data_IF_460222433007
#
_entry.id   IF_460222433007
#
_cell.length_a   1.000
_cell.length_b   1.000
_cell.length_c   1.000
_cell.angle_alpha   90.00
_cell.angle_beta   90.00
_cell.angle_gamma   90.00
#
_symmetry.space_group_name_H-M   'P 1'
#
loop_
_entity.id
_entity.type
_entity.pdbx_description
1 polymer ?
#
# COMPACT_ATOMS: atom_id res chain seq x y z
N UNK A 1 -68.05 24.45 34.15
CA UNK A 1 -68.08 23.62 33.10
C UNK A 1 -66.80 23.95 32.44
N UNK A 2 -66.37 22.78 32.56
CA UNK A 2 -65.46 22.48 31.76
C UNK A 2 -65.34 21.09 30.91
N UNK A 3 -65.58 21.01 29.66
CA UNK A 3 -65.53 20.03 28.81
C UNK A 3 -64.57 19.81 28.36
N UNK A 4 -63.35 18.27 28.87
CA UNK A 4 -62.16 17.89 28.19
C UNK A 4 -62.68 17.23 26.82
N UNK A 5 -61.83 18.06 25.45
CA UNK A 5 -62.18 16.86 24.35
C UNK A 5 -60.97 15.92 23.67
N UNK A 6 -61.15 15.57 24.07
CA UNK A 6 -60.08 13.59 23.53
C UNK A 6 -60.01 13.80 22.38
N UNK A 7 -58.79 14.52 21.62
CA UNK A 7 -58.40 14.09 19.94
C UNK A 7 -57.73 13.20 20.16
N UNK A 8 -58.00 12.15 20.02
CA UNK A 8 -57.00 10.79 19.29
C UNK A 8 -56.35 11.43 18.01
N UNK A 9 -55.16 11.40 18.15
CA UNK A 9 -53.95 11.85 17.58
C UNK A 9 -53.45 10.57 17.05
N UNK A 10 -54.33 10.06 15.45
CA UNK A 10 -53.84 8.92 14.34
C UNK A 10 -52.28 9.12 14.09
N UNK A 11 -51.26 8.41 14.59
CA UNK A 11 -49.87 8.65 14.07
C UNK A 11 -49.96 7.97 12.96
N UNK A 12 -50.22 7.54 11.73
CA UNK A 12 -49.72 7.00 10.42
C UNK A 12 -48.42 7.19 10.30
N UNK A 13 -48.08 5.58 11.14
CA UNK A 13 -46.50 5.51 10.50
C UNK A 13 -45.95 5.04 8.77
N UNK A 14 -45.27 5.42 8.40
CA UNK A 14 -44.98 5.34 7.09
C UNK A 14 -44.39 3.58 6.83
N UNK A 15 -45.33 2.82 6.02
CA UNK A 15 -45.09 1.33 6.02
C UNK A 15 -43.43 1.28 5.03
N UNK A 16 -42.87 1.22 5.89
CA UNK A 16 -41.55 0.58 5.09
C UNK A 16 -41.92 -0.31 4.60
N UNK A 17 -41.80 -0.84 3.21
CA UNK A 17 -41.89 -2.00 2.68
C UNK A 17 -40.58 -2.29 2.36
N UNK A 18 -39.91 -3.77 3.32
CA UNK A 18 -38.83 -4.43 2.64
C UNK A 18 -39.24 -4.91 1.37
N UNK A 19 -39.02 -4.75 0.68
CA UNK A 19 -38.69 -5.94 -0.40
C UNK A 19 -37.70 -6.83 -0.48
N UNK A 20 -37.91 -7.86 -0.37
CA UNK A 20 -37.12 -9.11 -0.08
C UNK A 20 -36.10 -8.76 -1.73
N UNK A 21 -34.98 -9.02 -1.52
CA UNK A 21 -34.13 -9.51 -2.17
C UNK A 21 -34.24 -10.51 -3.34
N UNK A 22 -34.20 -10.13 -4.80
CA UNK A 22 -34.67 -11.75 -5.37
C UNK A 22 -33.47 -12.50 -5.78
N UNK A 23 -33.48 -13.77 -5.68
CA UNK A 23 -32.37 -14.72 -5.68
C UNK A 23 -32.22 -15.12 -7.13
N UNK A 24 -31.13 -15.42 -7.62
CA UNK A 24 -30.35 -15.53 -9.01
C UNK A 24 -29.64 -16.75 -8.99
N UNK A 25 -29.44 -17.79 -9.51
CA UNK A 25 -28.12 -18.66 -9.55
C UNK A 25 -26.99 -18.15 -10.18
N UNK A 26 -26.19 -18.21 -10.15
CA UNK A 26 -24.70 -17.59 -10.37
C UNK A 26 -24.58 -18.40 -12.14
N UNK A 27 -25.27 -19.67 -12.57
CA UNK A 27 -25.25 -19.92 -13.80
C UNK A 27 -26.38 -19.61 -14.61
N UNK A 28 -27.13 -18.76 -14.53
CA UNK A 28 -28.50 -18.54 -15.11
C UNK A 28 -28.44 -16.66 -15.29
N UNK A 29 -26.69 -15.86 -14.85
CA UNK A 29 -26.41 -14.66 -15.37
C UNK A 29 -24.74 -14.67 -15.75
N UNK A 30 -24.73 -14.08 -16.63
CA UNK A 30 -23.39 -13.49 -17.28
C UNK A 30 -22.79 -12.27 -16.66
N UNK A 31 -21.79 -12.33 -16.42
CA UNK A 31 -20.71 -11.07 -15.80
C UNK A 31 -20.23 -10.82 -16.85
N UNK A 32 -19.67 -9.40 -18.20
CA UNK A 32 -19.58 -9.22 -18.58
C UNK A 32 -18.24 -7.53 -18.34
N UNK A 33 -17.05 -7.66 -19.11
CA UNK A 33 -16.43 -6.76 -18.96
C UNK A 33 -16.18 -6.02 -19.66
N UNK A 34 -17.08 -4.40 -20.33
CA UNK A 34 -17.10 -3.78 -21.22
C UNK A 34 -16.04 -4.01 -22.21
N UNK A 35 -14.74 -3.82 -21.82
CA UNK A 35 -13.28 -4.12 -22.12
C UNK A 35 -12.46 -2.91 -21.62
N UNK A 36 -13.19 -2.19 -20.58
CA UNK A 36 -12.20 -0.99 -19.98
C UNK A 36 -12.61 -1.01 -18.46
N UNK A 37 -12.66 -2.08 -18.35
CA UNK A 37 -13.37 -2.74 -16.46
C UNK A 37 -14.76 -2.09 -16.04
N UNK A 38 -15.39 -1.82 -17.04
CA UNK A 38 -16.94 -1.21 -17.09
C UNK A 38 -17.45 -2.95 -17.02
N UNK A 39 -18.23 -3.60 -15.98
CA UNK A 39 -19.46 -4.36 -15.26
C UNK A 39 -20.50 -4.52 -15.89
N UNK A 40 -21.01 -5.10 -16.50
CA UNK A 40 -22.52 -5.68 -17.12
C UNK A 40 -22.85 -6.93 -16.42
N UNK A 41 -23.86 -6.94 -16.10
CA UNK A 41 -24.37 -8.07 -15.91
C UNK A 41 -26.27 -8.08 -16.80
N UNK A 42 -26.08 -9.74 -17.07
CA UNK A 42 -27.13 -10.33 -17.68
C UNK A 42 -27.88 -11.55 -17.42
N UNK A 43 -29.17 -11.71 -17.59
CA UNK A 43 -29.55 -13.19 -17.46
C UNK A 43 -29.02 -14.02 -18.68
N UNK A 44 -28.50 -15.51 -18.71
CA UNK A 44 -28.01 -16.00 -19.85
C UNK A 44 -29.66 -16.13 -21.15
N UNK A 45 -30.36 -16.83 -20.30
CA UNK A 45 -31.35 -17.21 -21.38
C UNK A 45 -31.98 -16.33 -22.22
N UNK A 46 -32.15 -14.73 -21.49
CA UNK A 46 -33.06 -13.88 -22.02
C UNK A 46 -32.47 -12.65 -22.38
N UNK A 47 -30.97 -12.65 -22.07
CA UNK A 47 -30.09 -11.45 -22.30
C UNK A 47 -30.78 -10.63 -22.13
N UNK A 48 -31.35 -10.01 -20.69
CA UNK A 48 -32.35 -9.39 -20.29
C UNK A 48 -31.37 -8.65 -19.00
N UNK A 49 -30.83 -7.40 -18.93
CA UNK A 49 -30.11 -6.65 -17.98
C UNK A 49 -30.57 -6.70 -16.75
N UNK A 50 -29.89 -7.23 -15.52
CA UNK A 50 -30.06 -7.52 -14.10
C UNK A 50 -30.66 -5.44 -13.52
N UNK A 51 -31.44 -5.53 -12.80
CA UNK A 51 -31.72 -4.41 -12.58
C UNK A 51 -32.13 -4.45 -10.47
N UNK A 52 -32.00 -3.93 -9.77
CA UNK A 52 -32.23 -3.32 -8.32
C UNK A 52 -31.14 -4.40 -7.73
N UNK A 53 -31.82 -4.20 -6.49
CA UNK A 53 -30.95 -5.48 -5.54
C UNK A 53 -31.01 -7.15 -5.83
N UNK A 54 -30.11 -7.89 -6.14
CA UNK A 54 -30.36 -9.22 -6.28
C UNK A 54 -29.16 -10.07 -5.34
N UNK A 55 -29.62 -11.35 -5.11
CA UNK A 55 -28.74 -11.88 -4.30
C UNK A 55 -28.37 -13.38 -5.35
N UNK A 56 -27.02 -13.37 -5.73
CA UNK A 56 -26.70 -14.47 -6.74
C UNK A 56 -26.09 -15.17 -5.38
N UNK A 57 -26.61 -16.80 -6.27
CA UNK A 57 -25.99 -18.02 -5.41
C UNK A 57 -25.71 -18.62 -5.94
N UNK A 58 -24.21 -18.78 -5.41
CA UNK A 58 -23.20 -19.86 -5.76
C UNK A 58 -23.53 -21.26 -5.43
N UNK A 59 -24.61 -21.98 -6.40
CA UNK A 59 -25.24 -23.40 -5.74
C UNK A 59 -24.49 -24.34 -5.73
N UNK A 60 -23.24 -24.57 -5.87
CA UNK A 60 -22.81 -25.29 -5.17
C UNK A 60 -21.96 -25.15 -3.10
N UNK A 61 -21.47 -23.93 -3.10
CA UNK A 61 -21.21 -23.50 -2.02
C UNK A 61 -21.69 -22.84 -0.98
N UNK A 62 -21.84 -22.58 0.26
CA UNK A 62 -22.11 -21.48 1.03
C UNK A 62 -22.26 -20.13 0.77
N UNK A 63 -21.60 -20.12 -0.40
CA UNK A 63 -21.29 -18.78 -1.21
C UNK A 63 -22.26 -18.04 -1.83
N UNK A 64 -22.34 -16.73 -1.90
CA UNK A 64 -23.16 -15.43 -2.56
C UNK A 64 -22.95 -14.43 -2.49
N UNK A 65 -23.60 -13.50 -3.65
CA UNK A 65 -23.20 -12.19 -3.86
C UNK A 65 -24.25 -11.84 -3.57
N UNK A 66 -24.38 -10.20 -2.78
CA UNK A 66 -25.70 -9.33 -2.46
C UNK A 66 -25.33 -8.39 -3.38
N UNK A 67 -25.83 -7.82 -4.75
CA UNK A 67 -25.37 -6.91 -5.70
C UNK A 67 -26.74 -5.72 -5.78
N UNK A 68 -26.07 -4.55 -6.13
CA UNK A 68 -27.08 -3.36 -6.52
C UNK A 68 -26.76 -3.26 -8.14
N UNK A 69 -27.85 -2.85 -8.72
CA UNK A 69 -27.58 -3.20 -10.45
C UNK A 69 -28.87 -1.91 -10.70
N UNK A 70 -28.12 -0.92 -11.84
CA UNK A 70 -28.83 -0.73 -12.60
C UNK A 70 -28.63 -0.59 -14.29
N UNK A 71 -29.52 -1.04 -14.68
CA UNK A 71 -29.98 -1.41 -16.36
C UNK A 71 -28.79 -2.22 -16.55
N UNK A 72 -28.56 -3.61 -15.79
CA UNK A 72 -27.40 -4.43 -16.21
C UNK A 72 -26.32 -3.52 -15.12
N UNK A 73 -25.93 -2.39 -15.40
CA UNK A 73 -24.49 -2.13 -14.82
C UNK A 73 -24.37 -1.99 -13.02
N UNK A 74 -23.21 -2.69 -12.69
CA UNK A 74 -23.03 -2.51 -11.20
C UNK A 74 -22.99 -1.04 -10.71
N UNK A 75 -24.06 -0.80 -9.70
CA UNK A 75 -24.21 0.76 -9.17
C UNK A 75 -24.87 0.75 -7.80
N UNK A 76 -23.39 0.88 -6.82
CA UNK A 76 -23.93 0.34 -5.54
C UNK A 76 -22.66 -0.69 -4.73
N UNK A 77 -23.15 -1.51 -4.36
CA UNK A 77 -22.57 -2.59 -3.46
C UNK A 77 -22.45 -4.01 -4.30
N UNK A 78 -21.58 -4.57 -3.92
CA UNK A 78 -21.25 -5.80 -4.14
C UNK A 78 -20.32 -6.56 -2.78
N UNK A 79 -20.92 -7.23 -2.59
CA UNK A 79 -21.23 -8.04 -1.13
C UNK A 79 -20.82 -9.08 -1.17
N UNK A 80 -19.44 -9.75 -1.26
CA UNK A 80 -19.37 -11.47 -1.18
C UNK A 80 -19.11 -12.57 -0.17
N UNK A 81 -20.42 -13.09 0.15
CA UNK A 81 -20.72 -13.73 1.71
C UNK A 81 -19.74 -15.10 1.61
N UNK A 82 -19.07 -15.61 2.10
CA UNK A 82 -19.08 -17.23 2.31
C UNK A 82 -18.66 -17.79 3.90
N UNK A 83 -19.95 -18.78 4.15
CA UNK A 83 -20.53 -19.00 5.28
C UNK A 83 -21.30 -18.02 6.19
N UNK A 84 -22.00 -17.21 4.98
CA UNK A 84 -22.53 -16.27 6.03
C UNK A 84 -21.56 -14.82 6.41
N UNK A 85 -20.30 -14.88 6.37
CA UNK A 85 -19.32 -13.82 6.74
C UNK A 85 -19.22 -13.39 5.76
N UNK A 86 -19.15 -12.00 5.45
CA UNK A 86 -18.56 -11.02 4.51
C UNK A 86 -17.24 -11.08 4.13
N UNK A 87 -16.93 -11.36 3.19
CA UNK A 87 -15.23 -11.97 2.59
C UNK A 87 -15.07 -10.34 1.42
N UNK A 88 -15.98 -9.76 1.29
CA UNK A 88 -15.47 -8.82 0.09
C UNK A 88 -16.86 -7.76 -0.03
N UNK A 89 -16.52 -6.10 0.15
CA UNK A 89 -17.27 -5.76 0.08
C UNK A 89 -16.82 -4.23 -0.93
N UNK A 90 -17.44 -4.09 -2.25
CA UNK A 90 -17.04 -3.15 -3.50
C UNK A 90 -17.76 -2.51 -3.90
N UNK A 91 -17.06 -1.33 -4.00
CA UNK A 91 -18.56 -0.26 -4.08
C UNK A 91 -17.98 0.28 -6.10
N UNK A 92 -19.19 0.14 -6.53
CA UNK A 92 -19.65 0.56 -7.89
C UNK A 92 -20.28 1.70 -8.44
N UNK A 93 -20.17 2.51 -9.30
CA UNK A 93 -20.64 3.52 -10.21
C UNK A 93 -20.59 3.30 -10.97
N UNK A 94 -22.37 3.18 -12.23
CA UNK A 94 -21.98 2.98 -13.44
C UNK A 94 -21.37 2.19 -13.97
N UNK A 95 -21.42 0.82 -13.13
CA UNK A 95 -20.21 -0.73 -13.84
C UNK A 95 -19.01 -0.04 -13.45
N UNK A 96 -18.20 0.72 -12.74
CA UNK A 96 -16.91 0.81 -12.72
C UNK A 96 -16.66 0.93 -11.22
N UNK A 97 -15.50 -0.17 -10.86
CA UNK A 97 -15.26 -0.08 -9.25
C UNK A 97 -14.96 1.40 -9.23
N UNK A 98 -15.89 2.06 -7.79
CA UNK A 98 -15.64 3.66 -7.59
C UNK A 98 -16.09 3.40 -5.96
N UNK A 99 -14.95 4.38 -5.22
CA UNK A 99 -15.37 4.71 -3.81
C UNK A 99 -14.55 3.14 -3.21
N UNK A 100 -14.59 3.14 -1.96
CA UNK A 100 -13.80 2.05 -0.68
C UNK A 100 -14.06 0.60 -1.13
N UNK A 101 -13.48 0.21 -1.46
CA UNK A 101 -13.39 -1.35 -1.02
C UNK A 101 -12.64 -2.01 -0.05
N UNK A 102 -12.90 -2.85 -0.27
CA UNK A 102 -12.55 -3.79 1.46
C UNK A 102 -12.53 -5.44 0.98
N UNK A 103 -11.55 -5.92 1.70
CA UNK A 103 -11.77 -7.54 2.12
C UNK A 103 -11.55 -8.09 3.25
N UNK A 104 -12.00 -8.99 3.99
CA UNK A 104 -11.83 -9.51 5.24
C UNK A 104 -11.43 -11.02 5.11
N UNK A 105 -10.95 -11.67 6.08
CA UNK A 105 -10.57 -13.02 6.75
C UNK A 105 -11.25 -13.16 6.91
N UNK A 106 -12.07 -14.08 6.00
CA UNK A 106 -13.29 -15.28 6.96
C UNK A 106 -13.80 -15.61 8.26
N UNK A 107 -12.50 -15.96 8.83
CA UNK A 107 -11.74 -16.49 9.70
C UNK A 107 -12.44 -16.15 11.00
N UNK A 108 -11.51 -14.30 11.13
CA UNK A 108 -11.42 -13.72 12.27
C UNK A 108 -12.58 -11.98 11.92
N UNK A 109 -13.22 -12.32 10.64
CA UNK A 109 -13.86 -11.14 10.02
C UNK A 109 -12.78 -9.73 10.43
N UNK A 110 -11.52 -9.38 10.85
CA UNK A 110 -10.42 -8.41 10.28
C UNK A 110 -9.98 -8.16 8.77
N UNK A 111 -9.97 -6.96 8.69
CA UNK A 111 -10.07 -6.43 7.36
C UNK A 111 -8.79 -7.30 6.58
N UNK A 112 -8.80 -7.89 5.31
CA UNK A 112 -7.51 -8.02 4.95
C UNK A 112 -6.50 -7.23 3.96
N UNK A 113 -7.38 -6.06 3.14
CA UNK A 113 -7.43 -4.72 3.57
C UNK A 113 -8.19 -4.19 3.00
N UNK A 114 -7.72 -2.72 2.58
CA UNK A 114 -8.93 -1.62 2.53
C UNK A 114 -8.22 -1.00 1.44
N UNK A 115 -9.30 0.20 0.54
CA UNK A 115 -8.43 1.14 -0.52
C UNK A 115 -9.53 1.75 -0.48
N UNK A 116 -9.07 2.98 -1.83
CA UNK A 116 -10.46 3.61 -2.85
C UNK A 116 -10.22 3.13 -4.30
N UNK A 117 -11.22 3.23 -4.95
CA UNK A 117 -11.02 3.03 -6.30
C UNK A 117 -11.89 4.33 -6.86
N UNK A 118 -11.21 4.73 -8.01
CA UNK A 118 -12.06 6.01 -8.69
C UNK A 118 -12.33 5.40 -10.50
N UNK A 119 -13.25 5.47 -10.63
CA UNK A 119 -13.54 4.98 -12.62
C UNK A 119 -12.60 3.53 -13.02
N UNK A 120 -12.73 2.70 -12.25
CA UNK A 120 -11.52 1.17 -12.20
C UNK A 120 -10.96 1.02 -11.94
N UNK A 121 -9.53 2.45 -11.20
CA UNK A 121 -8.77 2.43 -10.91
C UNK A 121 -8.31 2.72 -9.45
N UNK A 122 -7.36 1.76 -8.78
CA UNK A 122 -6.33 2.77 -7.61
C UNK A 122 -6.52 3.71 -7.28
N UNK A 123 -6.65 4.50 -6.30
CA UNK A 123 -6.55 6.06 -6.19
C UNK A 123 -6.78 6.27 -4.36
N UNK A 124 -5.39 6.47 -3.94
CA UNK A 124 -5.23 6.39 -2.56
C UNK A 124 -4.54 6.04 -1.94
N UNK A 125 -4.82 6.02 -0.91
CA UNK A 125 -4.42 5.12 0.00
C UNK A 125 -4.74 3.37 0.13
N UNK A 126 -3.86 2.41 -0.39
CA UNK A 126 -4.57 0.97 0.04
C UNK A 126 -3.58 1.01 1.35
N UNK A 127 -4.10 -0.17 2.26
CA UNK A 127 -3.53 -0.55 3.23
C UNK A 127 -3.72 -2.35 3.51
N UNK A 128 -3.03 -3.16 3.44
CA UNK A 128 -2.97 -4.07 3.46
C UNK A 128 -2.36 -4.77 5.09
N UNK A 129 -3.54 -5.83 5.51
CA UNK A 129 -3.73 -6.03 6.79
C UNK A 129 -3.27 -7.90 7.07
N UNK A 130 -2.05 -8.34 8.41
CA UNK A 130 -2.64 -9.52 8.91
C UNK A 130 -3.55 -10.01 9.07
N UNK A 131 -4.07 -11.16 9.44
CA UNK A 131 -5.05 -12.44 9.86
C UNK A 131 -5.56 -11.85 11.69
N UNK A 132 -4.24 -11.25 11.70
CA UNK A 132 -4.12 -10.51 13.49
C UNK A 132 -5.05 -9.08 13.50
N UNK A 133 -5.00 -8.79 12.29
CA UNK A 133 -5.33 -7.20 12.18
C UNK A 133 -4.12 -6.24 12.11
N UNK A 134 -2.56 -6.37 12.20
CA UNK A 134 -1.61 -5.96 12.05
C UNK A 134 -1.52 -5.15 10.86
N UNK A 135 -0.95 -3.97 10.05
CA UNK A 135 -0.62 -3.27 8.98
C UNK A 135 0.66 -4.07 8.63
N UNK A 136 0.55 -4.87 7.71
CA UNK A 136 1.69 -5.34 6.91
C UNK A 136 2.72 -4.29 6.13
N UNK A 137 1.25 -3.17 5.14
CA UNK A 137 1.87 -3.05 3.96
C UNK A 137 1.07 -1.51 3.85
N UNK A 138 1.21 -0.39 3.40
CA UNK A 138 0.53 0.91 2.54
C UNK A 138 0.84 1.14 1.18
N UNK A 139 0.25 1.07 0.41
CA UNK A 139 0.60 1.49 -0.80
C UNK A 139 -0.39 2.90 -1.16
N UNK A 140 0.31 3.64 -1.90
CA UNK A 140 -0.41 5.54 -2.20
C UNK A 140 -0.54 5.05 -3.97
N UNK A 141 -1.38 5.19 -4.76
CA UNK A 141 -1.68 5.26 -5.87
C UNK A 141 -2.25 6.50 -6.29
N UNK A 142 -1.92 7.31 -7.32
CA UNK A 142 -2.11 8.04 -8.34
C UNK A 142 -2.71 7.00 -9.85
N UNK A 143 -4.40 6.93 -10.11
CA UNK A 143 -5.14 6.11 -10.92
C UNK A 143 -4.14 4.98 -11.86
N UNK A 144 -4.16 4.17 -10.90
CA UNK A 144 -3.07 2.84 -10.81
C UNK A 144 -1.66 2.75 -10.93
N UNK A 145 -1.29 4.09 -11.40
CA UNK A 145 0.19 4.73 -10.77
C UNK A 145 0.79 4.64 -9.40
N UNK A 146 1.56 3.58 -8.68
CA UNK A 146 1.79 3.98 -7.19
C UNK A 146 3.13 4.44 -6.85
N UNK A 147 2.28 5.76 -6.19
CA UNK A 147 3.64 7.20 -5.83
C UNK A 147 4.69 6.23 -4.82
N UNK A 148 4.20 5.37 -3.84
CA UNK A 148 4.38 4.99 -2.41
C UNK A 148 4.43 4.06 -2.04
N UNK A 149 5.43 3.35 -1.11
CA UNK A 149 4.93 1.76 -0.50
C UNK A 149 5.64 1.48 1.11
N UNK A 150 4.91 1.48 1.94
CA UNK A 150 5.67 1.44 2.95
C UNK A 150 5.25 -0.03 3.80
N UNK A 151 6.07 -0.53 3.71
CA UNK A 151 6.11 -2.43 5.00
C UNK A 151 6.56 -1.71 6.19
N UNK A 152 5.98 -2.92 6.93
CA UNK A 152 5.80 -2.53 8.92
C UNK A 152 5.81 -3.25 9.07
N UNK A 153 7.19 -3.79 10.61
CA UNK A 153 7.82 -4.91 11.01
C UNK A 153 5.82 -5.54 11.77
N UNK A 154 6.18 -6.42 12.10
CA UNK A 154 5.06 -7.12 13.36
C UNK A 154 4.66 -6.40 14.43
N UNK A 155 5.84 -5.98 15.14
CA UNK A 155 5.43 -4.51 15.84
C UNK A 155 4.72 -3.40 15.43
N UNK A 156 4.96 -3.24 14.24
CA UNK A 156 3.90 -2.35 13.91
C UNK A 156 5.03 -0.95 13.61
N UNK A 157 6.02 -0.96 14.22
CA UNK A 157 7.17 -0.01 13.11
C UNK A 157 7.45 -0.05 11.42
N UNK A 158 7.82 0.91 11.35
CA UNK A 158 8.09 1.34 9.82
C UNK A 158 9.30 0.16 9.69
N UNK A 159 9.05 -0.86 8.97
CA UNK A 159 10.54 -1.56 8.18
C UNK A 159 11.19 -0.62 7.01
N UNK A 160 10.28 -0.31 6.29
CA UNK A 160 11.00 0.54 4.73
C UNK A 160 9.66 1.34 4.43
N UNK A 161 10.01 2.20 3.79
CA UNK A 161 9.46 3.33 2.79
C UNK A 161 10.29 3.82 1.81
N UNK A 162 9.52 3.20 0.21
CA UNK A 162 9.98 3.87 -1.00
C UNK A 162 9.32 4.47 -1.72
N UNK A 163 9.53 5.29 -2.14
CA UNK A 163 9.39 6.52 -3.46
C UNK A 163 9.03 5.63 -4.60
N UNK A 164 7.93 5.87 -5.79
CA UNK A 164 7.89 5.20 -7.37
C UNK A 164 7.51 6.52 -8.04
N UNK A 165 7.86 6.52 -9.25
CA UNK A 165 7.31 7.58 -10.06
C UNK A 165 7.57 6.18 -12.00
N UNK A 166 6.31 6.46 -12.63
CA UNK A 166 5.99 5.71 -13.90
C UNK A 166 6.58 3.98 -13.71
N UNK A 167 6.18 3.42 -12.31
CA UNK A 167 6.54 1.96 -11.83
C UNK A 167 7.68 1.78 -11.55
N UNK A 168 8.85 2.71 -11.28
CA UNK A 168 10.49 2.32 -10.92
C UNK A 168 10.79 3.12 -9.41
N UNK A 169 11.24 2.81 -8.89
CA UNK A 169 11.80 3.89 -7.45
C UNK A 169 12.43 5.31 -8.28
N UNK A 170 11.90 6.11 -7.57
CA UNK A 170 11.95 7.63 -7.75
C UNK A 170 11.87 8.16 -6.31
N UNK A 171 13.45 8.92 -6.26
CA UNK A 171 13.13 9.52 -4.65
C UNK A 171 13.76 8.62 -3.82
N UNK A 172 14.05 9.31 -2.30
CA UNK A 172 14.50 9.18 -1.01
C UNK A 172 13.79 7.31 -0.78
N UNK A 173 14.40 6.38 -0.65
CA UNK A 173 14.05 5.44 -0.16
C UNK A 173 14.93 4.78 1.19
N UNK A 174 13.71 4.80 2.24
CA UNK A 174 14.63 4.60 3.71
C UNK A 174 14.17 2.96 4.48
N UNK A 175 14.71 2.54 4.76
CA UNK A 175 14.64 1.57 5.98
C UNK A 175 15.47 1.40 7.34
N UNK A 176 14.48 0.56 8.26
CA UNK A 176 14.54 1.09 9.40
C UNK A 176 15.01 -0.67 10.20
N UNK A 177 14.97 -0.64 11.36
CA UNK A 177 15.46 -2.12 12.38
C UNK A 177 14.04 -2.06 12.92
N UNK A 178 14.04 -3.05 13.86
CA UNK A 178 12.61 -3.48 14.51
C UNK A 178 12.60 -2.38 15.93
N UNK A 179 13.49 -1.60 16.00
CA UNK A 179 13.35 -0.91 16.98
C UNK A 179 13.47 1.09 16.25
N UNK A 180 12.99 0.98 15.16
CA UNK A 180 12.70 2.36 14.53
C UNK A 180 14.11 3.23 14.07
N UNK A 181 15.54 2.24 14.57
CA UNK A 181 16.70 2.84 14.18
C UNK A 181 16.49 2.63 12.46
N UNK A 182 17.00 3.67 11.92
CA UNK A 182 17.25 3.93 10.15
C UNK A 182 18.93 2.70 10.28
N UNK A 183 18.70 1.93 9.34
CA UNK A 183 19.33 0.78 8.41
C UNK A 183 20.00 1.59 7.34
N UNK A 184 19.24 2.13 6.33
CA UNK A 184 19.51 2.88 5.86
C UNK A 184 18.67 3.68 4.68
N UNK A 185 19.71 5.41 3.91
CA UNK A 185 18.83 6.31 3.34
C UNK A 185 19.74 6.30 2.02
N UNK A 186 18.38 6.33 1.02
CA UNK A 186 19.46 5.81 -0.17
C UNK A 186 17.92 6.45 -1.82
N UNK A 187 18.80 7.27 -2.30
CA UNK A 187 18.08 8.18 -3.32
C UNK A 187 18.35 7.48 -4.73
N UNK A 188 16.64 7.67 -5.38
CA UNK A 188 17.06 6.86 -6.60
C UNK A 188 16.61 8.08 -7.84
N UNK A 189 16.55 7.65 -8.92
CA UNK A 189 16.31 7.89 -9.70
C UNK A 189 15.84 7.04 -11.02
N UNK A 190 14.73 6.82 -11.85
CA UNK A 190 14.60 5.89 -13.00
C UNK A 190 14.94 4.71 -12.36
N UNK A 191 15.02 4.18 -11.00
CA UNK A 191 15.24 3.17 -10.47
C UNK A 191 17.06 2.66 -10.05
N UNK A 192 17.93 3.56 -10.70
CA UNK A 192 18.83 3.82 -10.63
C UNK A 192 19.05 4.40 -8.99
N UNK A 193 19.96 3.67 -8.25
CA UNK A 193 20.90 4.25 -6.92
C UNK A 193 21.81 5.92 -7.35
N UNK A 194 20.91 6.79 -7.04
CA UNK A 194 22.21 8.09 -7.40
C UNK A 194 22.38 8.92 -6.38
N UNK A 195 23.47 9.68 -5.78
CA UNK A 195 23.26 10.94 -4.92
C UNK A 195 23.73 10.12 -3.29
N UNK A 196 23.52 10.39 -2.50
CA UNK A 196 23.51 10.35 -1.39
C UNK A 196 23.15 9.10 -1.03
N UNK A 197 23.62 8.12 0.00
CA UNK A 197 23.42 6.75 0.81
C UNK A 197 23.90 7.44 1.88
N UNK A 198 23.18 6.86 2.90
CA UNK A 198 23.55 6.54 4.31
C UNK A 198 23.65 5.24 5.23
N UNK A 199 23.71 4.21 5.26
CA UNK A 199 23.83 2.89 5.56
C UNK A 199 24.40 2.39 7.21
N UNK A 200 23.61 1.48 8.16
CA UNK A 200 24.99 1.45 9.24
C UNK A 200 24.95 0.28 9.27
N UNK A 201 26.08 0.17 9.47
CA UNK A 201 26.70 -1.52 9.60
C UNK A 201 26.68 -1.86 10.98
N UNK A 202 26.01 -2.89 11.51
CA UNK A 202 26.56 -3.09 12.44
C UNK A 202 27.70 -4.38 12.76
N UNK A 203 28.31 -4.57 13.73
CA UNK A 203 29.84 -5.32 13.96
C UNK A 203 30.10 -5.48 14.85
N UNK A 204 31.09 -6.33 15.38
CA UNK A 204 31.55 -6.68 16.50
C UNK A 204 32.21 -5.67 17.78
N UNK A 205 32.94 -4.63 16.59
CA UNK A 205 33.53 -3.49 17.77
C UNK A 205 32.84 -2.48 17.62
N UNK A 206 31.14 -2.82 17.42
CA UNK A 206 30.65 -1.55 17.49
C UNK A 206 29.57 -1.03 15.74
N UNK A 207 28.58 -0.69 16.12
CA UNK A 207 27.48 0.36 15.22
C UNK A 207 28.70 1.33 14.43
N UNK A 208 28.14 1.50 13.20
CA UNK A 208 29.14 2.75 12.52
C UNK A 208 28.13 3.01 11.43
N UNK A 209 27.58 3.99 10.69
CA UNK A 209 26.79 4.52 9.76
C UNK A 209 28.22 4.65 8.20
N UNK A 210 27.79 4.15 7.52
CA UNK A 210 29.03 4.44 6.44
C UNK A 210 27.90 5.72 5.61
N UNK A 211 28.89 6.41 4.80
CA UNK A 211 27.86 7.90 4.06
C UNK A 211 28.96 7.47 2.92
N UNK A 212 27.62 7.35 1.64
CA UNK A 212 28.84 7.80 0.49
C UNK A 212 27.59 8.29 -0.72
N UNK A 213 28.11 8.80 -1.86
CA UNK A 213 27.61 9.24 -3.05
C UNK A 213 28.26 8.79 -4.26
N UNK A 214 27.08 8.50 -5.02
CA UNK A 214 26.73 8.01 -6.55
C UNK A 214 26.52 8.90 -7.47
N UNK A 215 27.16 8.40 -8.56
CA UNK A 215 26.80 9.24 -10.04
C UNK A 215 25.56 8.34 -10.93
N UNK A 216 25.65 9.22 -11.85
CA UNK A 216 24.55 9.09 -12.78
C UNK A 216 24.68 7.54 -13.58
N UNK A 217 25.47 6.95 -13.20
CA UNK A 217 26.24 5.29 -13.74
C UNK A 217 26.33 4.96 -12.82
N UNK A 218 26.05 4.58 -11.35
CA UNK A 218 25.89 4.06 -9.79
C UNK A 218 27.43 3.83 -10.03
N UNK A 219 28.30 4.28 -10.01
CA UNK A 219 29.72 4.37 -9.35
C UNK A 219 29.97 5.48 -8.33
N UNK A 220 30.42 4.92 -6.76
CA UNK A 220 30.72 5.37 -5.97
C UNK A 220 31.60 6.92 -6.57
N UNK A 221 30.43 8.33 -6.09
CA UNK A 221 31.56 9.32 -7.04
C UNK A 221 31.13 10.50 -5.68
N UNK A 222 32.07 11.30 -5.41
CA UNK A 222 31.86 12.34 -4.14
C UNK A 222 31.96 11.98 -2.79
N UNK A 223 31.80 12.58 -1.73
CA UNK A 223 32.23 12.05 -0.48
C UNK A 223 32.14 11.29 0.13
N UNK A 224 32.65 10.38 0.88
CA UNK A 224 32.38 9.13 1.80
C UNK A 224 33.09 9.29 3.59
N UNK A 225 32.41 9.09 4.08
CA UNK A 225 33.14 8.63 5.52
C UNK A 225 32.22 7.78 6.13
N UNK A 226 32.61 7.52 7.26
CA UNK A 226 32.44 6.41 8.27
C UNK A 226 32.44 7.23 9.99
N UNK A 227 30.89 6.55 10.35
CA UNK A 227 31.13 7.30 11.77
C UNK A 227 30.29 6.68 12.86
N UNK A 228 30.94 6.50 13.94
CA UNK A 228 30.41 5.59 15.13
C UNK A 228 29.11 6.11 15.27
N UNK A 229 28.34 4.65 15.91
CA UNK A 229 27.08 5.21 15.67
C UNK A 229 26.25 5.64 17.16
N UNK A 230 27.13 5.46 18.18
CA UNK A 230 26.70 5.83 19.38
C UNK A 230 27.57 7.46 19.67
N UNK A 231 29.05 7.16 19.25
CA UNK A 231 29.42 8.71 19.44
C UNK A 231 29.79 9.74 18.30
N UNK A 232 28.96 9.45 17.33
CA UNK A 232 29.25 10.10 16.32
C UNK A 232 30.51 10.52 15.45
N UNK A 233 31.80 9.82 16.09
CA UNK A 233 32.97 10.21 15.85
C UNK A 233 33.61 9.76 14.65
N UNK A 234 34.20 9.97 14.05
CA UNK A 234 35.01 9.76 12.26
C UNK A 234 35.52 8.77 12.85
N UNK A 235 35.31 7.39 11.95
CA UNK A 235 36.19 6.27 11.88
C UNK A 235 37.25 6.51 10.28
N UNK A 236 36.67 6.95 8.92
CA UNK A 236 36.88 6.99 8.25
C UNK A 236 36.75 8.43 7.82
N UNK A 237 37.13 9.27 6.32
CA UNK A 237 36.72 10.19 5.58
C UNK A 237 37.77 9.89 3.94
N UNK A 238 37.30 9.94 3.11
CA UNK A 238 38.00 10.24 2.15
C UNK A 238 36.97 10.89 0.69
N UNK A 239 37.35 10.58 -0.30
CA UNK A 239 37.03 11.05 -1.41
C UNK A 239 36.80 9.38 -2.77
N UNK A 240 35.56 9.29 -3.00
CA UNK A 240 35.61 8.55 -4.68
C UNK A 240 35.67 9.43 -5.56
N UNK A 241 35.96 8.78 -6.90
CA UNK A 241 35.98 9.57 -8.03
C UNK A 241 35.73 8.38 -9.34
N UNK A 242 34.80 8.18 -10.08
CA UNK A 242 34.14 7.18 -10.72
C UNK A 242 34.09 5.80 -10.23
N UNK A 243 34.33 5.87 -8.52
CA UNK A 243 34.28 4.02 -8.26
C UNK A 243 35.98 3.98 -7.61
N UNK A 244 36.52 4.76 -7.99
CA UNK A 244 38.17 4.95 -7.22
C UNK A 244 38.21 5.93 -6.07
N UNK A 245 38.88 5.30 -5.01
CA UNK A 245 39.80 6.25 -4.28
C UNK A 245 40.62 7.67 -5.14
N UNK A 246 40.35 8.91 -4.29
CA UNK A 246 40.95 9.62 -4.76
C UNK A 246 41.11 11.02 -3.82
N UNK A 247 42.61 11.38 -3.55
CA UNK A 247 42.70 12.44 -2.70
C UNK A 247 42.90 12.20 -1.28
N UNK A 248 43.15 12.82 -0.20
CA UNK A 248 43.59 12.12 1.05
C UNK A 248 42.39 11.26 2.03
N UNK A 249 42.87 10.20 1.78
CA UNK A 249 42.26 9.39 3.10
C UNK A 249 42.62 9.66 4.58
N UNK A 250 41.65 9.74 5.15
CA UNK A 250 41.98 9.63 6.49
C UNK A 250 41.37 8.36 7.35
N UNK A 251 42.01 7.98 8.22
CA UNK A 251 41.12 6.56 9.30
C UNK A 251 41.25 7.46 11.05
N UNK A 252 40.55 7.32 11.80
CA UNK A 252 40.77 7.37 13.11
C UNK A 252 40.58 6.36 13.89
N UNK A 253 41.12 6.64 15.26
CA UNK A 253 41.37 5.58 16.03
C UNK A 253 39.55 5.91 17.57
N UNK A 254 39.10 5.12 17.54
CA UNK A 254 38.13 4.93 18.70
C UNK A 254 38.13 6.30 19.53
N UNK A 255 39.35 6.51 20.01
CA UNK A 255 39.83 8.02 20.45
C UNK A 255 39.49 9.34 20.05
N UNK A 256 39.69 9.33 18.61
CA UNK A 256 39.70 10.46 18.20
C UNK A 256 41.13 10.74 17.31
N UNK A 257 42.18 10.30 17.52
CA UNK A 257 43.42 10.14 16.93
C UNK A 257 43.78 9.84 15.66
N UNK A 258 44.55 10.61 15.02
CA UNK A 258 45.17 9.78 13.35
C UNK A 258 45.39 8.53 13.46
N UNK A 259 44.95 7.60 13.00
CA UNK A 259 45.22 6.22 13.17
C UNK A 259 46.31 5.92 11.79
N UNK A 260 45.60 6.41 10.12
CA UNK A 260 46.20 6.02 9.08
C UNK A 260 45.70 7.66 8.10
N UNK A 261 46.91 8.22 7.43
CA UNK A 261 46.54 9.04 6.42
C UNK A 261 47.30 8.40 5.02
N UNK A 262 47.17 8.56 3.95
CA UNK A 262 47.26 8.21 2.73
C UNK A 262 46.28 8.97 1.55
N UNK A 263 47.21 9.14 0.65
CA UNK A 263 46.91 9.71 -0.39
C UNK A 263 46.89 8.92 -1.86
N UNK A 264 45.65 9.07 -2.66
CA UNK A 264 45.34 8.41 -3.74
C UNK A 264 45.21 9.84 -4.87
N UNK A 265 45.56 8.94 -6.13
CA UNK A 265 45.39 9.30 -7.10
C UNK A 265 44.67 8.12 -8.15
N UNK A 266 43.41 8.42 -9.10
CA UNK A 266 42.54 7.42 -9.44
C UNK A 266 42.82 5.59 -8.55
N UNK A 267 42.80 5.64 -7.19
CA UNK A 267 42.89 4.15 -6.92
C UNK A 267 44.02 3.89 -6.34
N UNK A 268 45.03 4.56 -7.30
CA UNK A 268 46.33 4.28 -6.74
C UNK A 268 47.50 5.07 -5.41
N UNK A 269 47.73 4.26 -4.45
CA UNK A 269 48.51 5.07 -3.16
C UNK A 269 49.76 5.70 -3.71
N UNK A 270 50.02 7.38 -3.71
CA UNK A 270 50.68 8.05 -3.66
C UNK A 270 51.84 8.06 -2.43
#
# INVERSE_FOLDING_TARGET
MKRIALSLLCLMLPILTVTAQTKIDFTDIEIVNLGDGQRYIKEVKSSTPLNGKKRIINGVTEQYIDVDLKDGLLNGKWEYYDKSKLKELLNFKNGYMDGKQQAFFVATGKPEYEGNMKMGKKHGEWIYFSSNGNKREMEIYADNSMTKRVTYYTSGQVEQERNFKQGKEDGVSKAFTNEGKMKYERTFVNGKQIGKERSLISSNNGDFFITCNYNDKGNKDGDYSEEWADSKKPKAKGKYLNGQKDGKWTEWTSRGDVKKEETYKNGVRQ
#
